data_IF_538695411097
#
_entry.id   IF_538695411097
#
_cell.length_a   1.000
_cell.length_b   1.000
_cell.length_c   1.000
_cell.angle_alpha   90.00
_cell.angle_beta   90.00
_cell.angle_gamma   90.00
#
_symmetry.space_group_name_H-M   'P 1'
#
loop_
_entity.id
_entity.type
_entity.pdbx_description
1 polymer ?
#
# COMPACT_ATOMS: atom_id res chain seq x y z
N UNK A 1 26.62 -7.39 2.45
CA UNK A 1 25.03 -7.10 3.42
C UNK A 1 23.92 -7.01 2.16
N UNK A 2 23.25 -8.39 2.43
CA UNK A 2 21.86 -8.13 1.58
C UNK A 2 20.93 -6.82 2.48
N UNK A 3 20.54 -6.07 1.31
CA UNK A 3 20.07 -4.81 1.87
C UNK A 3 18.27 -5.16 2.31
N UNK A 4 18.08 -5.46 3.92
CA UNK A 4 16.71 -6.04 4.15
C UNK A 4 15.46 -5.06 3.66
N UNK A 5 15.79 -4.02 3.60
CA UNK A 5 14.91 -2.94 2.77
C UNK A 5 15.49 -2.42 1.48
N UNK A 6 14.04 -2.34 0.62
CA UNK A 6 14.38 -1.64 -0.41
C UNK A 6 13.61 -0.10 -0.16
N UNK A 7 14.53 0.90 -0.75
CA UNK A 7 13.57 2.16 -0.50
C UNK A 7 12.39 2.13 -1.41
N UNK A 8 11.50 3.39 -1.38
CA UNK A 8 9.90 3.44 -1.90
C UNK A 8 10.24 3.54 -3.62
N UNK A 9 11.32 4.23 -4.10
CA UNK A 9 11.19 4.65 -5.77
C UNK A 9 11.69 3.37 -6.10
N UNK A 10 12.94 2.52 -5.26
CA UNK A 10 13.17 0.91 -6.07
C UNK A 10 12.04 0.55 -6.16
N UNK A 11 11.50 0.01 -5.15
CA UNK A 11 9.78 -0.56 -5.21
C UNK A 11 9.14 -0.31 -6.15
N UNK A 12 8.55 0.73 -6.38
CA UNK A 12 7.76 1.44 -7.38
C UNK A 12 8.71 0.97 -9.00
N UNK A 13 9.49 0.95 -9.42
CA UNK A 13 10.50 0.84 -10.16
C UNK A 13 10.20 -0.94 -10.56
N UNK A 14 10.58 -1.52 -9.56
CA UNK A 14 10.68 -3.02 -9.62
C UNK A 14 9.33 -3.65 -9.67
N UNK A 15 7.99 -2.66 -9.63
CA UNK A 15 6.32 -3.37 -10.16
C UNK A 15 6.64 -3.06 -11.47
N UNK A 16 6.82 -1.93 -11.86
CA UNK A 16 6.80 -1.62 -13.00
C UNK A 16 7.82 -2.35 -13.93
N UNK A 17 9.21 -2.35 -13.48
CA UNK A 17 9.38 -4.06 -14.22
C UNK A 17 8.74 -4.81 -14.87
N UNK A 18 8.22 -5.57 -13.59
CA UNK A 18 7.79 -6.81 -13.69
C UNK A 18 6.59 -6.56 -13.96
N UNK A 19 5.38 -5.68 -14.32
CA UNK A 19 4.04 -5.54 -15.27
C UNK A 19 4.70 -5.71 -16.59
N UNK A 20 5.80 -5.31 -17.19
CA UNK A 20 5.93 -4.61 -18.70
C UNK A 20 7.17 -5.73 -19.52
N UNK A 21 7.53 -7.06 -18.49
CA UNK A 21 8.77 -8.02 -18.51
C UNK A 21 8.27 -8.21 -19.15
N UNK A 22 6.70 -8.88 -19.77
CA UNK A 22 6.93 -10.23 -20.93
C UNK A 22 5.75 -9.59 -21.80
N UNK A 23 5.28 -8.42 -21.11
CA UNK A 23 4.02 -7.52 -21.92
C UNK A 23 4.14 -6.26 -22.15
N UNK A 24 5.05 -5.82 -22.98
CA UNK A 24 5.58 -4.14 -22.70
C UNK A 24 4.73 -3.26 -23.09
N UNK A 25 3.55 -3.26 -23.56
CA UNK A 25 2.05 -2.12 -23.66
C UNK A 25 1.30 -2.85 -22.07
N UNK A 26 1.83 -3.42 -21.21
CA UNK A 26 1.03 -3.58 -19.72
C UNK A 26 1.19 -2.18 -19.26
N UNK A 27 -0.34 -1.55 -19.14
CA UNK A 27 -0.45 -0.44 -17.80
C UNK A 27 -0.43 -1.09 -16.59
N UNK A 28 0.08 0.02 -15.70
CA UNK A 28 0.37 -0.51 -13.98
C UNK A 28 0.46 0.95 -13.62
N UNK A 29 -0.66 0.82 -12.49
CA UNK A 29 -0.76 2.19 -11.61
C UNK A 29 -0.70 1.43 -10.02
N UNK A 30 -0.49 2.06 -9.22
CA UNK A 30 -0.19 2.04 -7.48
C UNK A 30 -1.09 3.34 -7.13
N UNK A 31 -1.79 2.53 -5.78
CA UNK A 31 -2.92 3.64 -5.54
C UNK A 31 -2.81 3.33 -4.05
N UNK A 32 -3.36 4.04 -2.99
CA UNK A 32 -2.89 3.98 -1.67
C UNK A 32 -1.55 4.46 -1.43
N UNK A 33 -0.94 5.08 -2.08
CA UNK A 33 0.84 5.63 -1.51
C UNK A 33 0.82 7.51 -1.55
N UNK A 34 -0.26 8.00 -2.18
CA UNK A 34 -0.79 9.33 -2.55
C UNK A 34 0.30 10.41 -1.21
N UNK A 35 0.15 9.92 -0.40
CA UNK A 35 0.99 10.83 0.54
C UNK A 35 2.11 10.09 1.34
N UNK A 36 2.22 9.25 0.89
CA UNK A 36 3.60 8.40 1.41
C UNK A 36 5.19 9.38 0.30
N UNK A 37 5.89 9.99 1.15
CA UNK A 37 6.73 10.98 0.46
C UNK A 37 8.20 10.09 0.31
N UNK A 38 7.85 8.97 1.17
CA UNK A 38 9.13 8.17 1.90
C UNK A 38 9.13 6.93 2.49
N UNK A 39 9.34 5.54 2.36
CA UNK A 39 9.53 4.36 2.84
C UNK A 39 10.53 3.51 2.84
N UNK A 40 10.57 2.63 3.76
CA UNK A 40 11.58 1.37 3.19
C UNK A 40 10.92 0.08 3.28
N UNK A 41 10.73 -0.59 2.81
CA UNK A 41 9.81 -2.19 2.20
C UNK A 41 10.88 -3.24 2.70
N UNK A 42 9.99 -4.13 2.75
CA UNK A 42 10.91 -5.21 3.44
C UNK A 42 11.27 -6.19 1.96
N UNK A 43 13.03 -5.83 1.40
CA UNK A 43 13.30 -6.56 0.46
C UNK A 43 12.62 -7.79 0.46
N UNK A 44 12.65 -8.77 0.78
CA UNK A 44 12.08 -9.89 0.64
C UNK A 44 10.73 -9.93 0.31
N UNK A 45 9.80 -9.13 0.77
CA UNK A 45 8.50 -8.75 0.44
C UNK A 45 8.56 -8.04 -0.41
N UNK A 46 9.23 -7.07 -0.91
CA UNK A 46 8.90 -6.34 -2.45
C UNK A 46 9.57 -7.39 -3.81
N UNK A 47 10.54 -8.01 -3.46
CA UNK A 47 10.29 -9.22 -4.56
C UNK A 47 9.37 -10.44 -4.32
N UNK A 48 8.74 -10.44 -3.46
CA UNK A 48 7.47 -11.52 -3.27
C UNK A 48 6.32 -10.74 -4.29
N UNK A 49 5.82 -9.71 -4.08
CA UNK A 49 4.71 -8.51 -4.61
C UNK A 49 5.42 -8.31 -6.13
N UNK A 50 6.94 -8.35 -6.36
CA UNK A 50 7.24 -7.91 -8.04
C UNK A 50 6.69 -9.58 -8.84
N UNK A 51 7.09 -10.63 -8.17
CA UNK A 51 6.64 -11.89 -8.74
C UNK A 51 5.37 -12.09 -8.87
N UNK A 52 4.38 -11.58 -8.27
CA UNK A 52 3.13 -11.43 -8.14
C UNK A 52 2.24 -10.91 -9.63
N UNK A 53 2.97 -9.59 -9.51
CA UNK A 53 2.61 -8.41 -10.58
C UNK A 53 2.94 -8.97 -12.07
N UNK A 54 4.28 -9.49 -11.82
CA UNK A 54 4.82 -10.67 -13.15
C UNK A 54 3.53 -11.80 -13.40
N UNK A 55 3.23 -12.20 -12.45
CA UNK A 55 2.24 -13.16 -12.56
C UNK A 55 1.30 -13.51 -12.94
N UNK A 56 0.37 -12.00 -12.70
CA UNK A 56 -1.04 -11.26 -13.11
C UNK A 56 -0.63 -10.97 -14.59
N UNK A 57 0.40 -10.09 -14.90
CA UNK A 57 0.59 -9.51 -16.24
C UNK A 57 1.40 -10.78 -17.71
N UNK A 58 1.59 -11.80 -16.91
CA UNK A 58 1.64 -13.11 -17.42
C UNK A 58 0.35 -13.55 -17.98
N UNK A 59 -1.17 -13.27 -17.48
CA UNK A 59 -2.61 -14.08 -16.98
C UNK A 59 -3.14 -13.63 -18.80
N UNK A 60 -3.70 -14.46 -19.48
CA UNK A 60 -4.27 -14.49 -20.70
C UNK A 60 -5.49 -13.22 -20.83
N UNK A 61 -6.06 -12.35 -20.97
CA UNK A 61 -6.68 -11.66 -21.16
C UNK A 61 -6.91 -10.33 -20.18
N UNK A 62 -5.40 -10.00 -19.42
CA UNK A 62 -5.32 -9.13 -18.71
C UNK A 62 -4.55 -7.99 -19.70
N UNK A 63 -5.08 -6.76 -19.58
CA UNK A 63 -4.18 -5.71 -20.18
C UNK A 63 -3.81 -4.07 -19.38
N UNK A 64 -4.26 -4.29 -18.30
CA UNK A 64 -4.14 -3.12 -16.87
C UNK A 64 -3.62 -3.95 -15.98
N UNK A 65 -2.85 -3.86 -14.62
CA UNK A 65 -2.45 -4.15 -13.46
C UNK A 65 -2.64 -2.82 -12.23
N UNK A 66 -3.54 -3.02 -11.24
CA UNK A 66 -3.30 -2.16 -10.33
C UNK A 66 -2.93 -2.61 -8.99
N UNK A 67 -2.34 -2.24 -8.82
CA UNK A 67 -1.66 -2.39 -7.28
C UNK A 67 -2.18 -1.92 -5.90
N UNK A 68 -3.16 -2.44 -5.37
CA UNK A 68 -3.89 -0.92 -4.50
C UNK A 68 -2.99 -1.73 -3.02
N UNK A 69 -2.40 -0.35 -2.26
CA UNK A 69 -2.12 -0.52 -1.15
C UNK A 69 -3.29 -0.19 0.26
N UNK A 70 -3.86 -1.18 0.82
CA UNK A 70 -4.42 -0.55 1.99
C UNK A 70 -4.24 -1.02 3.03
N UNK A 71 -4.81 -0.48 4.60
CA UNK A 71 -4.42 -0.82 5.39
C UNK A 71 -4.72 -2.31 6.00
N UNK A 72 -4.05 -3.55 6.35
CA UNK A 72 -4.51 -4.42 6.97
C UNK A 72 -5.39 -4.32 8.22
N UNK A 73 -4.89 -3.46 9.27
CA UNK A 73 -5.96 -3.24 10.37
C UNK A 73 -6.67 -2.05 9.64
N UNK A 74 -8.13 -1.97 9.83
CA UNK A 74 -8.76 -0.72 9.00
C UNK A 74 -9.24 -0.37 10.20
N UNK A 75 -8.68 -0.40 11.21
CA UNK A 75 -9.11 0.36 12.61
C UNK A 75 -7.65 0.79 13.32
N UNK A 76 -7.41 2.08 13.35
CA UNK A 76 -6.29 3.28 14.17
C UNK A 76 -7.00 4.33 14.75
N UNK A 77 -6.25 4.37 15.87
CA UNK A 77 -6.40 5.44 16.68
C UNK A 77 -5.49 6.20 16.60
N UNK A 78 -5.80 7.64 15.79
CA UNK A 78 -5.19 8.36 15.44
C UNK A 78 -4.52 9.97 16.46
N UNK A 79 -3.76 9.95 16.56
CA UNK A 79 -3.61 12.18 17.31
C UNK A 79 -3.59 13.07 15.92
N UNK A 80 -4.80 13.90 16.70
CA UNK A 80 -5.08 15.05 16.03
C UNK A 80 -4.21 16.47 16.79
N UNK A 81 -3.42 16.86 15.85
CA UNK A 81 -2.98 18.08 16.18
C UNK A 81 -3.37 19.50 15.80
N UNK A 82 -4.37 20.55 16.32
CA UNK A 82 -4.83 21.31 15.75
C UNK A 82 -4.13 22.28 15.91
N UNK A 83 -3.45 23.36 15.15
CA UNK A 83 -2.70 24.45 15.57
C UNK A 83 -3.36 26.03 14.67
N UNK A 84 -3.31 26.67 15.59
CA UNK A 84 -3.84 28.20 15.52
C UNK A 84 -2.45 29.13 14.87
N UNK A 85 -2.33 29.67 13.81
CA UNK A 85 -1.37 30.43 13.75
C UNK A 85 -1.73 32.27 13.04
N UNK A 86 -0.98 32.91 13.73
CA UNK A 86 -1.20 34.02 13.30
C UNK A 86 -1.23 34.45 12.35
N UNK A 87 -1.31 36.38 11.70
CA UNK A 87 -0.98 36.75 10.49
C UNK A 87 0.04 36.75 9.97
N UNK A 88 1.11 36.46 10.81
CA UNK A 88 2.95 36.16 11.01
C UNK A 88 3.48 34.75 10.84
N UNK A 89 2.35 34.11 10.93
CA UNK A 89 2.37 32.43 10.42
C UNK A 89 3.22 32.11 11.42
N UNK A 90 3.09 32.80 12.92
CA UNK A 90 3.45 32.08 14.52
C UNK A 90 2.05 31.34 15.35
N UNK A 91 2.34 30.13 15.75
CA UNK A 91 1.67 29.29 16.01
C UNK A 91 1.20 29.67 17.74
N UNK A 92 0.32 30.27 18.29
CA UNK A 92 -0.50 30.54 19.38
C UNK A 92 -1.37 29.84 19.93
N UNK A 93 -1.46 28.70 19.45
CA UNK A 93 -2.36 27.38 19.99
C UNK A 93 -2.60 26.64 19.32
N UNK A 94 -2.46 25.19 20.37
CA UNK A 94 -2.69 24.23 19.79
C UNK A 94 -3.74 23.68 20.58
N UNK A 95 -4.44 22.27 19.87
CA UNK A 95 -5.60 20.98 20.33
C UNK A 95 -4.85 19.82 19.91
N UNK A 96 -5.14 19.07 21.44
CA UNK A 96 -4.22 17.83 21.01
C UNK A 96 -5.88 16.70 20.95
N UNK A 97 -6.25 15.83 20.31
CA UNK A 97 -7.56 15.05 19.96
C UNK A 97 -7.08 13.62 19.96
N UNK A 98 -8.05 12.91 20.28
CA UNK A 98 -7.63 11.43 19.58
C UNK A 98 -9.22 10.96 18.70
N UNK A 99 -8.50 10.22 17.92
CA UNK A 99 -10.10 9.93 16.56
C UNK A 99 -9.63 8.69 16.26
N UNK A 100 -10.73 7.71 16.47
CA UNK A 100 -10.36 6.34 16.05
C UNK A 100 -11.27 6.25 14.59
N UNK A 101 -10.21 6.07 13.66
CA UNK A 101 -10.62 5.56 12.25
C UNK A 101 -11.04 4.71 11.81
N UNK A 102 -12.04 4.06 11.16
CA UNK A 102 -11.98 2.65 10.17
C UNK A 102 -12.29 3.45 9.08
N UNK A 103 -11.17 2.43 7.87
CA UNK A 103 -11.04 2.78 6.93
C UNK A 103 -11.34 1.46 6.09
N UNK A 104 -11.96 1.60 4.88
CA UNK A 104 -12.24 0.11 3.83
C UNK A 104 -10.81 -0.46 3.89
N UNK A 105 -11.30 -1.51 3.86
CA UNK A 105 -9.67 -2.76 3.48
C UNK A 105 -10.28 -3.42 1.89
N UNK A 106 -9.31 -4.01 2.02
CA UNK A 106 -8.95 -4.70 0.22
C UNK A 106 -10.59 -5.58 -0.05
N UNK A 107 -11.69 -5.52 0.87
CA UNK A 107 -12.50 -6.10 0.56
C UNK A 107 -13.60 -5.28 -0.37
N UNK A 108 -13.62 -3.91 -0.83
CA UNK A 108 -14.52 -2.49 -1.33
C UNK A 108 -13.58 -3.15 -2.78
N UNK A 109 -12.63 -3.40 -3.11
CA UNK A 109 -11.68 -3.85 -3.95
C UNK A 109 -11.56 -5.29 -4.52
N UNK A 110 -12.01 -6.11 -4.36
CA UNK A 110 -12.33 -7.49 -4.56
C UNK A 110 -13.33 -8.06 -5.06
N UNK A 111 -14.82 -7.01 -4.87
CA UNK A 111 -16.22 -7.00 -4.82
C UNK A 111 -16.41 -8.03 -6.31
N UNK A 112 -15.82 -7.72 -6.97
CA UNK A 112 -15.38 -7.86 -8.57
C UNK A 112 -14.69 -8.62 -8.78
N UNK A 113 -13.68 -9.38 -8.70
CA UNK A 113 -12.43 -9.94 -8.98
C UNK A 113 -13.43 -11.78 -8.82
N UNK A 114 -13.14 -12.54 -10.25
CA UNK A 114 -14.04 -13.56 -10.23
C UNK A 114 -12.81 -15.01 -9.54
N UNK A 115 -11.57 -14.52 -9.36
CA UNK A 115 -10.59 -15.24 -8.38
C UNK A 115 -9.77 -14.76 -7.55
N UNK A 116 -9.83 -14.91 -6.21
CA UNK A 116 -8.89 -14.30 -5.11
C UNK A 116 -7.91 -15.25 -5.30
N UNK A 117 -6.56 -15.07 -5.08
CA UNK A 117 -5.54 -15.91 -4.31
C UNK A 117 -4.80 -14.99 -2.90
N UNK A 118 -5.55 -15.52 -1.98
CA UNK A 118 -5.31 -14.83 -0.20
C UNK A 118 -3.60 -15.14 -0.07
N UNK A 119 -2.49 -14.49 -0.27
CA UNK A 119 -0.72 -15.24 0.10
C UNK A 119 -0.78 -14.57 1.52
N UNK A 120 -1.52 -13.90 2.36
CA UNK A 120 -0.74 -13.11 3.44
C UNK A 120 -1.28 -13.87 4.48
N UNK A 121 -0.08 -13.72 5.62
CA UNK A 121 -0.15 -15.15 6.59
C UNK A 121 -1.29 -14.55 7.53
N UNK A 122 -2.05 -15.45 8.38
CA UNK A 122 -2.87 -15.20 9.19
C UNK A 122 -2.97 -14.16 10.28
N UNK A 123 -3.85 -13.36 10.83
CA UNK A 123 -3.54 -12.04 11.78
C UNK A 123 -3.42 -13.56 13.17
N UNK A 124 -2.73 -13.13 13.74
CA UNK A 124 -2.87 -14.18 15.39
C UNK A 124 -3.70 -13.51 16.56
N UNK A 125 -4.01 -12.62 16.00
CA UNK A 125 -5.05 -11.62 16.97
C UNK A 125 -6.41 -11.94 17.37
N UNK A 126 -6.90 -13.11 15.97
CA UNK A 126 -8.09 -13.44 16.21
C UNK A 126 -8.41 -14.73 16.38
N UNK A 127 -7.15 -15.51 16.69
CA UNK A 127 -7.18 -16.80 16.74
C UNK A 127 -7.42 -17.23 18.23
N UNK A 128 -7.84 -16.59 19.13
CA UNK A 128 -7.68 -16.65 20.69
C UNK A 128 -9.30 -16.37 21.10
N UNK A 129 -10.26 -16.38 20.18
CA UNK A 129 -11.46 -16.08 20.44
C UNK A 129 -12.32 -17.95 20.34
#
# INVERSE_FOLDING_TARGET
>A
MKLMHTKLPEFIQRLQDAAVRHTPEMKMEIKGMENVHSAKLQSLRTGRIANAVEEIACTQGIDHIEVLVRPRMPETMHTLVIKGYDKDGKAKKAIVETVDMLVPTEELDLFDCEEVIDRRPKMTVYTKI
#
